data_IF_528530131872
#
_entry.id   IF_528530131872
#
_cell.length_a   1.000
_cell.length_b   1.000
_cell.length_c   1.000
_cell.angle_alpha   90.00
_cell.angle_beta   90.00
_cell.angle_gamma   90.00
#
_symmetry.space_group_name_H-M   'P 1'
#
loop_
_entity.id
_entity.type
_entity.pdbx_description
1 polymer ?
#
# COMPACT_ATOMS: atom_id res chain seq x y z
N UNK A 1 15.93 -21.88 -5.63
CA UNK A 1 14.85 -21.08 -6.74
C UNK A 1 13.42 -21.19 -6.44
N UNK A 2 13.08 -22.56 -5.99
CA UNK A 2 11.74 -23.08 -5.65
C UNK A 2 10.85 -21.73 -3.88
N UNK A 3 11.49 -21.64 -3.30
CA UNK A 3 11.54 -21.30 -1.99
C UNK A 3 11.67 -19.52 -2.17
N UNK A 4 11.71 -19.00 -3.23
CA UNK A 4 11.78 -18.08 -3.33
C UNK A 4 10.40 -17.27 -4.76
N UNK A 5 10.38 -17.79 -5.11
CA UNK A 5 9.03 -18.16 -5.68
C UNK A 5 7.65 -18.01 -4.76
N UNK A 6 7.52 -18.59 -3.55
CA UNK A 6 6.84 -18.25 -2.67
C UNK A 6 6.87 -17.44 -2.11
N UNK A 7 7.83 -16.55 -1.56
CA UNK A 7 8.05 -15.53 -0.48
C UNK A 7 7.03 -14.14 -1.36
N UNK A 8 7.25 -14.46 -2.96
CA UNK A 8 7.12 -13.34 -3.67
C UNK A 8 5.90 -13.43 -4.21
N UNK A 9 5.13 -14.52 -4.08
CA UNK A 9 3.73 -15.02 -4.17
C UNK A 9 2.71 -14.19 -3.04
N UNK A 10 3.13 -14.61 -1.70
CA UNK A 10 2.86 -14.79 -0.69
C UNK A 10 2.81 -13.41 -0.51
N UNK A 11 4.02 -12.64 -1.04
CA UNK A 11 4.09 -11.18 -0.83
C UNK A 11 3.32 -10.38 -1.82
N UNK A 12 2.34 -10.68 -3.12
CA UNK A 12 1.96 -9.87 -3.98
C UNK A 12 0.35 -10.73 -2.84
N UNK A 13 0.35 -11.41 -2.61
CA UNK A 13 -1.14 -12.14 -1.92
C UNK A 13 -1.12 -10.46 -1.17
N UNK A 14 -0.16 -10.36 0.04
CA UNK A 14 -0.39 -9.62 0.83
C UNK A 14 -0.81 -7.89 0.17
N UNK A 15 0.33 -7.47 -0.89
CA UNK A 15 0.26 -6.01 -1.33
C UNK A 15 -1.45 -6.18 -2.33
N UNK A 16 -2.06 -7.37 -2.79
CA UNK A 16 -3.80 -7.61 -3.11
C UNK A 16 -4.46 -7.17 -2.05
N UNK A 17 -4.41 -7.64 -0.96
CA UNK A 17 -5.06 -7.75 0.08
C UNK A 17 -5.21 -6.03 0.81
N UNK A 18 -4.00 -6.07 0.41
CA UNK A 18 -4.08 -4.52 1.48
C UNK A 18 -4.63 -3.25 0.60
N UNK A 19 -4.32 -3.43 -0.85
CA UNK A 19 -4.71 -2.95 -1.87
C UNK A 19 -6.91 -2.89 -1.41
N UNK A 20 -7.11 -4.01 -1.78
CA UNK A 20 -8.76 -4.75 -2.22
C UNK A 20 -9.44 -3.73 -0.08
N UNK A 21 -8.75 -3.06 0.54
CA UNK A 21 -9.02 -2.68 1.84
C UNK A 21 -8.69 -1.22 2.12
N UNK A 22 -8.04 -0.88 1.30
CA UNK A 22 -8.30 0.60 1.28
C UNK A 22 -9.26 1.49 1.09
N UNK A 23 -10.70 0.95 -0.13
CA UNK A 23 -12.01 1.62 0.01
C UNK A 23 -12.56 1.57 1.16
N UNK A 24 -12.63 0.46 2.20
CA UNK A 24 -13.15 0.65 3.38
C UNK A 24 -12.38 1.06 4.60
N UNK A 25 -11.21 1.35 4.37
CA UNK A 25 -10.40 1.97 5.54
C UNK A 25 -10.77 3.29 4.86
N UNK A 26 -10.78 4.11 3.58
CA UNK A 26 -11.29 5.22 3.45
C UNK A 26 -12.41 5.95 3.74
N UNK A 27 -13.38 4.52 3.31
CA UNK A 27 -15.27 5.10 3.70
C UNK A 27 -15.40 5.39 5.16
N UNK A 28 -15.19 4.16 6.04
CA UNK A 28 -15.82 3.66 7.47
C UNK A 28 -15.36 3.99 8.77
N UNK A 29 -13.78 4.63 8.59
CA UNK A 29 -12.72 4.71 9.94
C UNK A 29 -12.77 6.12 9.64
N UNK A 30 -12.39 6.79 11.17
CA UNK A 30 -11.85 7.71 11.70
C UNK A 30 -10.59 8.15 11.07
N UNK A 31 -10.50 9.77 10.92
CA UNK A 31 -9.24 10.08 10.41
C UNK A 31 -7.95 9.35 11.38
N UNK A 32 -7.73 9.29 12.29
CA UNK A 32 -6.45 8.58 13.39
C UNK A 32 -6.52 7.15 12.93
N UNK A 33 -7.81 6.52 12.63
CA UNK A 33 -7.58 5.15 12.31
C UNK A 33 -7.13 4.77 10.49
N UNK A 34 -7.58 5.79 9.72
CA UNK A 34 -7.37 5.85 8.30
C UNK A 34 -5.39 5.93 8.83
N UNK A 35 -4.84 6.89 9.41
CA UNK A 35 -3.42 7.32 9.11
C UNK A 35 -3.02 5.87 9.99
N UNK A 36 -3.01 5.20 11.06
CA UNK A 36 -2.89 4.34 11.22
C UNK A 36 -2.53 3.01 10.24
N UNK A 37 -3.58 2.84 9.35
CA UNK A 37 -4.11 1.56 8.51
C UNK A 37 -2.77 2.30 7.62
N UNK A 38 -2.98 2.90 6.92
CA UNK A 38 -2.36 3.68 5.97
C UNK A 38 -0.43 3.47 6.09
N UNK A 39 -0.22 3.65 7.17
CA UNK A 39 1.12 3.94 7.91
C UNK A 39 1.56 2.01 8.08
N UNK A 40 0.72 1.62 8.60
CA UNK A 40 0.85 -0.04 8.25
C UNK A 40 0.89 -0.51 7.14
N UNK A 41 -0.03 -0.57 5.81
CA UNK A 41 0.52 -1.11 4.83
C UNK A 41 1.46 -0.18 4.72
N UNK A 42 1.93 0.98 4.39
CA UNK A 42 2.89 1.54 3.53
C UNK A 42 4.00 1.12 4.33
N UNK A 43 4.69 0.49 5.52
CA UNK A 43 5.32 0.24 5.87
C UNK A 43 5.65 -1.13 6.08
N UNK A 44 4.55 -1.92 5.83
CA UNK A 44 4.84 -3.55 5.64
C UNK A 44 5.46 -3.54 4.62
N UNK A 45 5.01 -2.85 3.50
CA UNK A 45 5.01 -3.14 2.15
C UNK A 45 6.37 -2.37 1.46
N UNK A 46 6.59 -1.77 2.60
CA UNK A 46 8.24 -0.80 2.02
C UNK A 46 9.19 -1.44 3.04
N UNK A 47 8.82 -2.38 3.75
CA UNK A 47 9.97 -2.91 4.14
C UNK A 47 10.19 -4.31 3.87
N UNK A 48 8.96 -5.26 3.61
CA UNK A 48 8.98 -6.53 2.96
C UNK A 48 9.83 -6.66 1.57
N UNK A 49 10.44 -7.57 1.61
CA UNK A 49 11.36 -7.82 0.22
C UNK A 49 11.58 -6.95 -0.80
N UNK A 50 12.20 -5.17 -0.11
CA UNK A 50 12.33 -4.29 -0.73
C UNK A 50 13.74 -4.63 -1.48
N UNK A 51 14.95 -4.37 -0.65
CA UNK A 51 15.90 -5.10 -1.54
C UNK A 51 16.71 -6.04 -1.89
N UNK A 52 15.79 -6.96 -1.93
CA UNK A 52 15.32 -8.50 -2.94
C UNK A 52 14.79 -8.13 -4.08
N UNK A 53 13.88 -7.31 -3.97
CA UNK A 53 13.11 -6.99 -5.15
C UNK A 53 13.62 -6.01 -5.63
N UNK A 54 14.45 -4.98 -5.58
CA UNK A 54 15.39 -4.00 -6.06
C UNK A 54 16.56 -4.73 -7.12
N UNK A 55 16.98 -5.49 -6.45
CA UNK A 55 18.41 -6.21 -6.37
C UNK A 55 17.74 -7.47 -7.96
N UNK A 56 16.68 -7.54 -7.87
CA UNK A 56 16.06 -8.72 -9.24
C UNK A 56 15.20 -8.22 -10.17
N UNK A 57 15.07 -6.60 -10.31
CA UNK A 57 13.86 -6.12 -10.70
C UNK A 57 13.90 -6.69 -12.02
N UNK A 58 14.73 -7.24 -12.78
CA UNK A 58 15.15 -7.30 -14.40
C UNK A 58 15.24 -8.71 -14.28
N UNK A 59 15.14 -9.89 -13.21
CA UNK A 59 15.77 -10.95 -14.06
C UNK A 59 14.21 -11.84 -14.27
N UNK A 60 13.13 -10.96 -14.43
CA UNK A 60 12.02 -11.90 -14.82
C UNK A 60 10.54 -10.71 -14.68
N UNK A 61 9.66 -11.08 -15.59
CA UNK A 61 8.74 -10.44 -15.90
C UNK A 61 7.90 -10.53 -14.43
N UNK A 62 7.66 -11.52 -13.73
CA UNK A 62 7.05 -11.72 -12.31
C UNK A 62 7.83 -10.52 -11.14
N UNK A 63 9.03 -10.59 -11.24
CA UNK A 63 9.84 -9.81 -10.39
C UNK A 63 9.39 -8.15 -10.62
N UNK A 64 9.19 -8.34 -11.50
CA UNK A 64 8.95 -6.87 -12.14
C UNK A 64 7.59 -6.44 -11.79
N UNK A 65 6.22 -7.44 -11.90
CA UNK A 65 4.79 -7.24 -11.54
C UNK A 65 5.00 -6.98 -9.80
N UNK A 66 5.59 -7.57 -8.90
CA UNK A 66 5.96 -7.52 -7.90
C UNK A 66 6.23 -6.33 -7.08
N UNK A 67 7.52 -5.32 -7.66
CA UNK A 67 7.83 -4.62 -7.52
C UNK A 67 7.05 -3.40 -7.73
N UNK A 68 6.41 -3.86 -9.10
CA UNK A 68 5.36 -2.40 -9.28
C UNK A 68 4.14 -2.62 -8.38
N UNK A 69 3.26 -3.75 -8.21
CA UNK A 69 2.56 -3.73 -7.01
C UNK A 69 2.91 -3.26 -5.99
N UNK A 70 3.92 -3.65 -5.11
CA UNK A 70 4.87 -2.84 -4.02
C UNK A 70 4.42 -1.83 -4.00
N UNK A 71 5.29 -0.93 -5.38
CA UNK A 71 5.07 0.91 -5.55
C UNK A 71 3.56 1.20 -5.43
N UNK A 72 2.53 0.58 -6.37
CA UNK A 72 1.28 0.92 -6.15
C UNK A 72 0.96 0.98 -4.43
N UNK A 73 0.66 -0.01 -4.44
CA UNK A 73 0.37 -0.55 -2.17
C UNK A 73 1.47 0.98 -1.12
N UNK A 74 2.27 1.09 -1.96
CA UNK A 74 3.05 2.16 -1.06
C UNK A 74 2.51 3.63 -1.35
N UNK A 75 2.27 3.59 -2.81
CA UNK A 75 1.56 5.19 -3.17
C UNK A 75 0.34 5.44 -2.94
N UNK A 76 -0.54 4.79 -3.01
CA UNK A 76 -2.11 4.64 -2.91
C UNK A 76 -2.29 5.36 -1.55
N UNK A 77 -2.31 4.26 -0.25
CA UNK A 77 -2.38 5.01 0.77
C UNK A 77 -2.28 6.18 0.90
N UNK A 78 -1.11 6.89 0.56
CA UNK A 78 -0.49 8.05 1.42
C UNK A 78 -1.86 8.88 -0.03
N UNK A 79 -1.79 8.97 -1.35
CA UNK A 79 -2.78 10.07 -2.06
C UNK A 79 -4.34 9.31 -1.30
N UNK A 80 -4.26 8.55 -0.91
CA UNK A 80 -5.95 8.51 -0.33
C UNK A 80 -5.37 9.06 1.01
N UNK A 81 -4.71 9.17 1.77
CA UNK A 81 -4.53 9.85 3.56
C UNK A 81 -4.48 11.38 3.07
N UNK A 82 -3.70 11.97 1.77
CA UNK A 82 -4.12 13.40 1.50
C UNK A 82 -5.59 14.15 1.01
N UNK A 83 -6.34 13.25 0.12
CA UNK A 83 -7.81 13.00 -0.36
C UNK A 83 -8.40 13.35 1.22
N UNK A 84 -8.12 12.57 1.96
CA UNK A 84 -9.10 12.29 2.77
C UNK A 84 -8.73 13.81 4.00
N UNK A 85 -7.58 14.09 4.30
CA UNK A 85 -6.87 15.34 5.02
C UNK A 85 -8.03 16.66 4.16
N UNK A 86 -7.91 16.62 3.07
CA UNK A 86 -8.25 18.06 1.82
C UNK A 86 -9.82 17.91 2.37
N UNK A 87 -10.55 16.70 2.29
CA UNK A 87 -12.24 16.50 2.43
C UNK A 87 -12.76 16.99 4.16
N UNK A 88 -11.66 16.45 4.75
CA UNK A 88 -12.28 16.89 6.02
C UNK A 88 -11.84 18.77 6.19
N UNK A 89 -10.61 18.88 5.68
CA UNK A 89 -10.54 20.45 6.10
C UNK A 89 -11.33 21.62 5.00
N UNK A 90 -11.41 20.59 3.79
CA UNK A 90 -13.00 21.55 3.61
C UNK A 90 -14.47 22.16 4.38
N UNK A 91 -14.66 20.16 4.80
CA UNK A 91 -15.58 20.30 5.41
C UNK A 91 -16.02 21.03 6.52
N UNK A 92 -14.96 21.09 7.51
CA UNK A 92 -14.59 21.85 9.11
C UNK A 92 -14.48 23.70 8.36
N UNK A 93 -14.54 23.75 6.88
CA UNK A 93 -14.31 24.96 6.57
C UNK A 93 -15.89 25.73 6.04
N UNK A 94 -16.69 24.97 5.99
CA UNK A 94 -18.30 24.89 5.36
C UNK A 94 -18.63 25.07 6.80
N UNK A 95 -18.94 24.55 8.03
CA UNK A 95 -19.15 24.06 8.98
C UNK A 95 -18.85 25.30 10.14
N UNK A 96 -18.45 26.37 9.96
CA UNK A 96 -18.14 27.69 10.72
C UNK A 96 -18.43 28.63 10.19
#
# INVERSE_FOLDING_TARGET
MKRTGTFIAIYDVWCVLALAMLPSIFMNHSLTAQIINYVLITGISYWWLKDFLKANKTAGRFYQLSYYLRNVTMILPIILLLVSVVMKLVQGTVNN
#
